data_IF_684544363417
#
_entry.id   IF_684544363417
#
_cell.length_a   1.000
_cell.length_b   1.000
_cell.length_c   1.000
_cell.angle_alpha   90.00
_cell.angle_beta   90.00
_cell.angle_gamma   90.00
#
_symmetry.space_group_name_H-M   'P 1'
#
loop_
_entity.id
_entity.type
_entity.pdbx_description
1 polymer ?
#
# COMPACT_ATOMS: atom_id res chain seq x y z
N UNK A 1 -7.70 3.53 -2.52
CA UNK A 1 -9.18 2.31 -2.67
C UNK A 1 -9.47 2.73 -1.01
N UNK A 2 -10.37 2.90 -0.50
CA UNK A 2 -11.20 2.76 0.48
C UNK A 2 -11.31 1.35 1.00
N UNK A 3 -10.99 1.12 2.33
CA UNK A 3 -11.73 -0.04 2.68
C UNK A 3 -13.31 -0.28 2.17
N UNK A 4 -13.88 0.37 1.57
CA UNK A 4 -15.42 0.53 1.36
C UNK A 4 -15.10 -0.25 -0.13
N UNK A 5 -14.46 0.36 -1.12
CA UNK A 5 -14.03 -0.29 -2.54
C UNK A 5 -14.14 -1.08 -2.70
N UNK A 6 -13.77 -2.36 -1.67
CA UNK A 6 -13.13 -3.40 -2.11
C UNK A 6 -14.30 -4.53 -1.46
N UNK A 7 -15.16 -3.85 -0.80
CA UNK A 7 -16.29 -5.11 -0.73
C UNK A 7 -17.53 -4.36 -2.00
N UNK A 8 -17.67 -3.87 -2.34
CA UNK A 8 -17.82 -3.24 -3.67
C UNK A 8 -17.48 -4.32 -5.42
N UNK A 9 -16.02 -4.06 -5.06
CA UNK A 9 -15.22 -4.60 -5.61
C UNK A 9 -15.58 -6.42 -5.41
N UNK A 10 -16.04 -6.73 -5.06
CA UNK A 10 -16.21 -8.63 -4.15
C UNK A 10 -17.81 -8.59 -4.23
N UNK A 11 -18.27 -7.71 -4.31
CA UNK A 11 -19.86 -7.69 -4.09
C UNK A 11 -20.18 -8.28 -2.95
N UNK A 12 -19.80 -8.01 -1.65
CA UNK A 12 -19.85 -9.04 -0.31
C UNK A 12 -20.75 -7.63 0.39
N UNK A 13 -22.54 -7.87 0.31
CA UNK A 13 -23.19 -7.25 0.82
C UNK A 13 -23.31 -7.15 2.57
N UNK A 14 -23.10 -6.34 2.52
CA UNK A 14 -23.08 -6.26 4.45
C UNK A 14 -24.53 -6.23 5.07
N UNK A 15 -24.70 -7.57 6.00
CA UNK A 15 -25.78 -8.60 6.26
C UNK A 15 -26.48 -7.81 7.59
N UNK A 16 -26.09 -6.07 7.37
CA UNK A 16 -26.53 -5.57 8.64
C UNK A 16 -27.36 -4.52 8.26
N UNK A 17 -28.14 -4.45 7.47
CA UNK A 17 -29.18 -3.09 6.33
C UNK A 17 -30.12 -4.29 6.04
N UNK A 18 -31.06 -5.05 6.89
CA UNK A 18 -32.68 -5.10 6.32
C UNK A 18 -33.49 -4.75 7.36
N UNK A 19 -34.03 -4.07 7.09
CA UNK A 19 -35.56 -3.41 7.77
C UNK A 19 -36.31 -4.70 8.71
N UNK A 20 -37.07 -4.43 9.77
CA UNK A 20 -37.77 -5.29 10.54
C UNK A 20 -39.00 -5.54 9.68
N UNK A 21 -39.38 -7.12 9.46
CA UNK A 21 -40.58 -7.15 10.40
C UNK A 21 -40.71 -8.86 10.31
N UNK A 22 -41.84 -9.13 11.35
CA UNK A 22 -42.24 -10.88 11.85
C UNK A 22 -41.53 -11.42 12.38
N UNK A 23 -42.55 -11.13 13.89
CA UNK A 23 -42.20 -12.71 14.85
C UNK A 23 -42.39 -13.62 14.55
N UNK A 24 -41.51 -14.64 15.04
CA UNK A 24 -42.27 -16.11 16.11
C UNK A 24 -41.23 -16.58 17.00
N UNK A 25 -41.56 -16.98 18.13
CA UNK A 25 -40.91 -17.47 19.17
C UNK A 25 -40.15 -18.93 19.16
N UNK A 26 -38.69 -19.22 19.66
CA UNK A 26 -38.43 -19.99 20.16
C UNK A 26 -37.07 -19.79 21.02
N UNK A 27 -36.92 -20.19 22.51
CA UNK A 27 -35.53 -20.26 23.32
C UNK A 27 -35.22 -21.16 22.66
N UNK A 28 -33.89 -21.06 22.63
CA UNK A 28 -33.23 -22.07 24.00
C UNK A 28 -32.27 -21.22 25.27
N UNK A 29 -32.58 -22.20 26.44
CA UNK A 29 -31.72 -21.98 27.42
C UNK A 29 -30.26 -22.24 27.31
N UNK A 30 -30.03 -21.69 28.76
CA UNK A 30 -28.11 -21.31 29.26
C UNK A 30 -27.11 -22.79 29.14
N UNK A 31 -25.87 -22.12 29.10
CA UNK A 31 -25.10 -22.91 29.99
C UNK A 31 -23.88 -22.13 30.60
N UNK A 32 -23.56 -21.52 31.69
CA UNK A 32 -22.77 -20.97 32.22
C UNK A 32 -21.68 -21.88 32.18
N UNK A 33 -20.16 -20.85 31.79
CA UNK A 33 -19.21 -21.04 31.98
C UNK A 33 -17.96 -19.66 31.89
N UNK A 34 -17.61 -19.27 33.42
CA UNK A 34 -16.83 -18.45 33.51
C UNK A 34 -15.22 -18.28 33.35
N UNK A 35 -14.69 -17.54 32.46
CA UNK A 35 -13.34 -17.15 32.39
C UNK A 35 -13.39 -15.57 32.23
N UNK A 36 -12.64 -15.07 33.10
CA UNK A 36 -11.93 -13.58 33.37
C UNK A 36 -11.49 -13.03 32.10
N UNK A 37 -11.53 -12.49 31.36
CA UNK A 37 -10.68 -12.19 30.54
C UNK A 37 -11.01 -10.04 30.34
N UNK A 38 -9.63 -9.58 30.14
CA UNK A 38 -9.49 -8.19 29.94
C UNK A 38 -10.10 -7.31 28.93
N UNK A 39 -11.16 -6.40 28.89
CA UNK A 39 -11.86 -5.65 27.96
C UNK A 39 -11.21 -4.83 27.15
N UNK A 40 -10.84 -5.64 25.61
CA UNK A 40 -10.86 -4.65 24.43
C UNK A 40 -12.07 -4.87 23.86
N UNK A 41 -12.52 -4.01 22.86
CA UNK A 41 -13.57 -3.51 22.56
C UNK A 41 -13.34 -4.52 21.45
N UNK A 42 -14.76 -5.55 21.07
CA UNK A 42 -14.65 -6.88 19.74
C UNK A 42 -14.92 -5.49 18.64
N UNK A 43 -13.93 -5.46 17.58
CA UNK A 43 -14.58 -5.15 16.00
C UNK A 43 -15.40 -5.96 15.70
N UNK A 44 -16.79 -6.15 15.28
CA UNK A 44 -17.57 -6.86 14.70
C UNK A 44 -17.08 -7.29 13.82
N UNK A 45 -17.49 -8.78 13.84
CA UNK A 45 -16.78 -9.41 12.23
C UNK A 45 -17.76 -9.75 11.64
N UNK A 46 -17.38 -9.41 9.85
CA UNK A 46 -18.31 -9.15 9.12
C UNK A 46 -18.60 -10.91 8.90
N UNK A 47 -19.93 -11.61 9.16
CA UNK A 47 -20.47 -12.61 9.24
C UNK A 47 -20.14 -13.19 7.82
N UNK A 48 -19.64 -14.13 7.34
CA UNK A 48 -19.30 -14.67 5.84
C UNK A 48 -17.73 -14.85 5.09
N UNK A 49 -16.57 -13.97 5.71
CA UNK A 49 -15.79 -13.77 5.19
C UNK A 49 -14.77 -14.95 5.81
N UNK A 50 -14.24 -15.37 5.70
CA UNK A 50 -12.62 -16.35 6.52
C UNK A 50 -11.83 -15.26 6.91
N UNK A 51 -11.18 -15.79 7.95
CA UNK A 51 -10.83 -14.89 8.94
C UNK A 51 -9.11 -14.58 8.30
N UNK A 52 -8.66 -15.44 7.11
CA UNK A 52 -7.37 -14.63 6.28
C UNK A 52 -7.61 -13.46 5.35
N UNK A 53 -8.94 -14.03 4.72
CA UNK A 53 -9.54 -12.86 3.62
C UNK A 53 -9.49 -11.74 4.19
N UNK A 54 -10.42 -11.85 5.66
CA UNK A 54 -10.99 -10.46 6.24
C UNK A 54 -9.42 -9.49 6.51
N UNK A 55 -8.45 -10.44 7.18
CA UNK A 55 -6.74 -9.95 7.32
C UNK A 55 -6.41 -8.64 6.25
N UNK A 56 -6.70 -9.70 5.09
CA UNK A 56 -6.27 -9.00 3.68
C UNK A 56 -7.39 -7.62 3.56
N UNK A 57 -8.45 -7.71 4.48
CA UNK A 57 -9.03 -6.26 4.26
C UNK A 57 -8.97 -5.27 5.34
N UNK A 58 -8.11 -4.44 4.96
CA UNK A 58 -7.99 -3.44 6.21
C UNK A 58 -6.21 -2.84 6.36
N UNK A 59 -6.34 -1.72 6.46
CA UNK A 59 -5.00 -1.41 6.86
C UNK A 59 -3.94 -2.15 8.05
N UNK A 60 -3.88 -3.27 7.33
CA UNK A 60 -2.58 -4.31 7.89
C UNK A 60 -1.27 -3.65 7.24
N UNK A 61 -0.76 -2.40 7.46
CA UNK A 61 0.65 -2.79 7.31
C UNK A 61 0.18 -2.22 8.98
N UNK A 62 1.22 -3.51 10.01
CA UNK A 62 1.38 -2.88 11.65
C UNK A 62 2.54 -1.88 11.11
N UNK A 63 2.20 -0.32 11.61
CA UNK A 63 3.24 0.45 11.75
C UNK A 63 4.51 -0.33 11.83
N UNK A 64 5.29 -0.39 10.79
CA UNK A 64 7.13 -0.88 11.25
C UNK A 64 7.51 0.11 12.42
N UNK A 65 7.47 -0.28 13.52
CA UNK A 65 8.01 0.53 14.45
C UNK A 65 9.39 0.54 14.16
N UNK A 66 10.15 1.22 13.36
CA UNK A 66 11.76 1.26 13.23
C UNK A 66 11.72 1.93 14.82
N UNK A 67 11.51 1.34 15.98
CA UNK A 67 11.79 1.66 16.92
C UNK A 67 13.56 2.82 16.69
N UNK A 68 14.03 3.48 16.78
CA UNK A 68 15.63 4.33 16.77
C UNK A 68 15.88 3.13 17.56
N UNK A 69 16.61 1.89 17.75
CA UNK A 69 17.21 1.45 18.83
C UNK A 69 18.67 2.05 18.31
N UNK A 70 18.77 3.04 19.37
CA UNK A 70 19.72 3.74 20.15
C UNK A 70 21.13 2.89 20.29
N UNK A 71 21.04 1.41 19.59
CA UNK A 71 22.63 0.53 19.56
C UNK A 71 23.40 0.42 18.24
N UNK A 72 23.48 2.04 17.85
CA UNK A 72 24.72 2.00 17.15
C UNK A 72 25.80 1.39 17.22
N UNK A 73 26.27 1.31 18.75
CA UNK A 73 27.71 0.33 19.08
C UNK A 73 27.88 -0.87 19.91
N UNK A 74 26.62 -1.50 20.03
CA UNK A 74 26.72 -2.84 20.79
C UNK A 74 27.43 -3.55 19.41
N UNK A 75 28.63 -4.12 19.73
CA UNK A 75 29.75 -4.66 19.15
C UNK A 75 28.77 -6.11 18.51
N UNK A 76 28.74 -6.36 17.68
CA UNK A 76 27.92 -7.88 17.21
C UNK A 76 29.18 -8.55 18.02
N UNK A 77 28.40 -9.43 19.05
CA UNK A 77 28.92 -10.73 19.74
C UNK A 77 28.75 -11.67 19.08
N UNK A 78 29.65 -12.00 17.62
CA UNK A 78 29.28 -13.06 17.15
C UNK A 78 30.06 -14.23 17.83
N UNK A 79 29.56 -15.15 18.66
CA UNK A 79 30.16 -16.12 18.60
C UNK A 79 30.37 -17.16 18.48
N UNK A 80 29.28 -17.17 17.35
CA UNK A 80 28.92 -18.43 15.89
C UNK A 80 30.50 -18.60 15.41
N UNK A 81 30.94 -19.94 15.55
CA UNK A 81 32.35 -20.36 14.72
C UNK A 81 31.92 -19.96 13.17
N UNK A 82 32.60 -19.48 12.13
CA UNK A 82 32.38 -19.21 10.85
C UNK A 82 31.86 -20.34 10.01
N UNK A 83 31.12 -20.32 9.43
CA UNK A 83 30.44 -21.96 8.56
C UNK A 83 31.43 -22.29 7.11
N UNK A 84 31.85 -22.71 6.90
CA UNK A 84 32.78 -23.04 5.42
C UNK A 84 32.01 -22.81 4.31
N UNK A 85 32.38 -21.99 3.35
CA UNK A 85 31.68 -22.18 2.19
C UNK A 85 32.34 -23.25 1.49
N UNK A 86 30.99 -23.72 0.44
CA UNK A 86 31.53 -25.07 -0.39
C UNK A 86 30.66 -24.48 -1.65
N UNK A 87 31.43 -24.57 -2.58
CA UNK A 87 30.80 -24.36 -3.80
C UNK A 87 30.34 -25.76 -4.48
N UNK A 88 28.84 -24.95 -5.01
CA UNK A 88 27.93 -26.27 -5.03
C UNK A 88 27.04 -26.35 -6.93
N UNK A 89 26.99 -27.45 -7.02
CA UNK A 89 26.49 -27.29 -8.73
C UNK A 89 24.79 -27.38 -7.97
N UNK A 90 24.22 -26.93 -9.06
CA UNK A 90 22.93 -26.70 -8.88
C UNK A 90 22.10 -26.69 -10.80
N UNK A 91 21.01 -27.82 -10.66
CA UNK A 91 20.44 -27.61 -12.32
C UNK A 91 19.17 -26.22 -11.71
N UNK A 92 19.55 -25.35 -12.51
CA UNK A 92 18.79 -23.96 -12.88
C UNK A 92 17.53 -24.13 -13.69
N UNK A 93 17.73 -24.85 -14.49
CA UNK A 93 17.14 -25.51 -15.63
C UNK A 93 16.96 -27.14 -16.54
N UNK A 94 16.37 -27.75 -16.92
CA UNK A 94 16.90 -28.57 -17.57
C UNK A 94 18.13 -29.18 -18.45
N UNK A 95 18.88 -27.29 -18.70
CA UNK A 95 19.28 -27.81 -20.00
C UNK A 95 20.67 -26.76 -19.40
N UNK A 96 20.14 -25.79 -18.02
CA UNK A 96 21.40 -25.63 -17.48
C UNK A 96 21.88 -25.74 -15.94
N UNK A 97 23.20 -26.33 -15.78
CA UNK A 97 23.75 -26.65 -14.51
C UNK A 97 24.39 -25.28 -13.90
N UNK A 98 24.55 -24.62 -13.06
CA UNK A 98 25.14 -23.36 -12.79
C UNK A 98 25.63 -23.30 -11.20
N UNK A 99 27.11 -22.70 -10.73
CA UNK A 99 27.36 -23.11 -9.62
C UNK A 99 27.15 -22.22 -8.42
N UNK A 100 26.91 -22.21 -7.39
CA UNK A 100 27.11 -21.30 -5.95
C UNK A 100 27.64 -21.94 -5.08
N UNK A 101 27.71 -20.70 -4.07
CA UNK A 101 28.65 -20.93 -2.56
C UNK A 101 27.13 -21.28 -2.31
N UNK A 102 27.44 -22.47 -1.13
CA UNK A 102 26.64 -22.72 -0.33
C UNK A 102 27.11 -22.49 1.36
N UNK A 103 26.45 -22.57 2.41
CA UNK A 103 27.02 -22.21 3.57
C UNK A 103 27.16 -24.16 4.11
N UNK A 104 28.18 -24.60 4.57
CA UNK A 104 28.33 -25.95 4.64
C UNK A 104 28.71 -26.27 6.33
N UNK A 105 28.70 -27.75 6.37
CA UNK A 105 28.41 -28.86 5.92
C UNK A 105 27.28 -29.58 5.94
N UNK A 106 26.46 -30.04 4.72
CA UNK A 106 25.34 -31.04 5.17
C UNK A 106 26.31 -32.69 4.04
N UNK A 107 25.71 -33.73 4.41
CA UNK A 107 26.23 -34.64 4.20
C UNK A 107 26.64 -34.89 2.79
N UNK A 108 27.79 -36.02 2.80
CA UNK A 108 27.64 -37.09 1.63
C UNK A 108 26.16 -37.54 1.21
N UNK A 109 26.09 -37.22 -0.07
CA UNK A 109 25.40 -38.14 -0.83
C UNK A 109 23.60 -37.43 -1.39
N UNK A 110 24.20 -36.22 -2.08
CA UNK A 110 22.84 -35.34 -3.12
C UNK A 110 23.30 -34.12 -3.24
N UNK A 111 23.16 -33.85 -4.29
CA UNK A 111 23.28 -32.22 -5.18
C UNK A 111 21.82 -31.92 -3.73
N UNK A 112 22.22 -30.95 -3.01
CA UNK A 112 21.24 -30.27 -2.36
C UNK A 112 20.54 -29.31 -3.10
N UNK A 113 19.13 -29.49 -2.53
CA UNK A 113 18.01 -28.92 -3.60
C UNK A 113 17.87 -27.52 -3.06
N UNK A 114 18.07 -26.18 -3.82
CA UNK A 114 18.16 -25.22 -3.57
C UNK A 114 16.31 -25.04 -3.17
N UNK A 115 16.91 -24.17 -1.22
CA UNK A 115 15.61 -23.63 -1.28
C UNK A 115 14.88 -22.89 -1.84
N UNK A 116 14.89 -23.02 -3.02
CA UNK A 116 14.37 -22.16 -4.42
C UNK A 116 13.43 -22.81 -5.21
N UNK A 117 13.58 -23.85 -4.72
CA UNK A 117 13.09 -25.15 -5.90
C UNK A 117 11.52 -25.49 -5.17
N UNK A 118 11.08 -24.73 -4.20
CA UNK A 118 9.85 -24.76 -3.21
C UNK A 118 8.96 -23.67 -4.32
N UNK A 119 9.95 -22.48 -5.51
CA UNK A 119 8.93 -21.99 -5.37
C UNK A 119 8.83 -22.07 -6.98
N UNK A 120 9.01 -22.74 -7.77
CA UNK A 120 9.23 -23.70 -9.13
C UNK A 120 8.25 -24.52 -9.42
N UNK A 121 6.64 -23.70 -9.23
CA UNK A 121 5.72 -24.24 -9.29
C UNK A 121 4.82 -24.37 -11.04
N UNK A 122 5.12 -25.34 -11.49
CA UNK A 122 4.46 -25.70 -12.84
C UNK A 122 2.77 -26.14 -12.66
N UNK A 123 2.36 -25.51 -13.50
CA UNK A 123 0.89 -25.68 -13.33
C UNK A 123 0.74 -27.24 -14.29
N UNK A 124 -0.05 -27.90 -14.05
CA UNK A 124 -0.56 -28.99 -14.70
C UNK A 124 -1.52 -29.63 -15.82
N UNK A 125 -1.37 -28.88 -16.85
CA UNK A 125 -2.72 -28.27 -17.42
C UNK A 125 -3.07 -29.66 -18.49
N UNK A 126 -4.32 -29.79 -18.54
CA UNK A 126 -4.70 -31.15 -18.94
C UNK A 126 -4.26 -31.36 -20.37
N UNK A 127 -4.28 -32.50 -21.02
CA UNK A 127 -4.55 -33.31 -22.25
C UNK A 127 -5.70 -33.95 -22.44
N UNK A 128 -6.04 -33.72 -23.66
CA UNK A 128 -7.29 -34.72 -24.28
C UNK A 128 -7.12 -34.87 -25.70
N UNK A 129 -7.26 -36.07 -25.66
CA UNK A 129 -8.02 -36.45 -27.37
C UNK A 129 -9.09 -35.69 -28.17
N UNK A 130 -9.16 -36.00 -29.16
CA UNK A 130 -10.29 -35.16 -29.64
C UNK A 130 -12.02 -36.15 -29.55
N UNK A 131 -11.60 -37.11 -29.43
CA UNK A 131 -12.70 -38.22 -28.86
C UNK A 131 -13.00 -37.95 -27.86
N UNK A 132 -12.18 -37.73 -26.70
CA UNK A 132 -12.63 -37.37 -25.43
C UNK A 132 -13.22 -35.47 -25.09
N UNK A 133 -12.59 -34.97 -25.96
CA UNK A 133 -13.35 -33.58 -26.29
C UNK A 133 -14.55 -33.69 -26.73
N UNK A 134 -15.05 -34.49 -27.64
CA UNK A 134 -16.33 -34.51 -27.87
C UNK A 134 -17.37 -34.63 -26.88
N UNK A 135 -16.39 -36.36 -26.31
CA UNK A 135 -17.28 -36.99 -24.99
C UNK A 135 -17.67 -36.39 -24.14
N UNK A 136 -16.91 -34.94 -23.60
CA UNK A 136 -17.22 -34.37 -22.27
C UNK A 136 -18.23 -32.44 -22.90
N UNK A 137 -17.85 -32.38 -24.02
CA UNK A 137 -18.59 -31.41 -24.23
C UNK A 137 -19.61 -31.36 -25.27
N UNK A 138 -19.83 -33.08 -25.25
CA UNK A 138 -21.83 -33.33 -26.33
C UNK A 138 -22.76 -32.08 -25.07
N UNK A 139 -23.66 -31.33 -25.73
CA UNK A 139 -24.63 -31.10 -25.38
C UNK A 139 -25.50 -31.86 -23.59
N UNK A 140 -25.71 -33.31 -24.24
CA UNK A 140 -26.72 -33.86 -23.84
C UNK A 140 -26.38 -34.50 -22.46
N UNK A 141 -25.35 -33.88 -21.67
CA UNK A 141 -25.11 -33.68 -20.03
C UNK A 141 -25.53 -32.70 -19.69
N UNK A 142 -25.94 -31.99 -20.10
CA UNK A 142 -27.41 -30.91 -19.88
C UNK A 142 -28.58 -31.41 -18.56
N UNK A 143 -28.11 -32.49 -18.17
CA UNK A 143 -29.08 -32.78 -16.38
C UNK A 143 -28.99 -31.83 -15.53
N UNK A 144 -29.89 -31.09 -15.64
CA UNK A 144 -30.76 -30.47 -14.01
C UNK A 144 -29.68 -29.43 -13.72
N UNK A 145 -31.08 -27.97 -13.77
CA UNK A 145 -30.43 -26.48 -13.05
C UNK A 145 -29.87 -25.15 -13.75
N UNK A 146 -30.44 -24.86 -14.90
CA UNK A 146 -30.70 -23.39 -15.31
C UNK A 146 -31.84 -23.54 -17.08
N UNK A 147 -33.12 -23.26 -16.29
CA UNK A 147 -33.69 -23.09 -17.56
C UNK A 147 -33.71 -21.08 -17.35
N UNK A 148 -33.21 -20.98 -18.41
CA UNK A 148 -33.64 -18.93 -18.49
C UNK A 148 -32.79 -18.96 -20.02
N UNK A 149 -34.03 -18.27 -20.90
CA UNK A 149 -33.19 -17.34 -22.19
C UNK A 149 -32.40 -17.01 -22.04
N UNK A 150 -31.43 -16.98 -23.33
CA UNK A 150 -30.53 -16.52 -23.49
C UNK A 150 -29.51 -16.69 -25.01
N UNK A 151 -30.47 -16.71 -26.38
CA UNK A 151 -29.71 -16.32 -27.12
C UNK A 151 -28.81 -15.29 -27.84
N UNK A 152 -27.46 -15.95 -26.87
CA UNK A 152 -26.11 -15.34 -27.52
C UNK A 152 -25.89 -16.45 -28.52
N UNK A 153 -25.38 -15.79 -29.67
CA UNK A 153 -24.28 -16.41 -29.92
C UNK A 153 -23.27 -16.92 -29.78
N UNK A 154 -23.70 -18.75 -30.05
CA UNK A 154 -22.50 -19.46 -29.86
C UNK A 154 -21.31 -19.12 -30.30
N UNK A 155 -20.48 -18.61 -29.97
CA UNK A 155 -18.95 -18.48 -30.31
C UNK A 155 -18.68 -19.75 -30.82
N UNK A 156 -18.31 -20.02 -31.88
CA UNK A 156 -18.09 -21.76 -32.23
C UNK A 156 -16.60 -21.91 -31.61
N UNK A 157 -16.37 -22.18 -31.06
CA UNK A 157 -15.13 -22.78 -30.74
C UNK A 157 -14.95 -24.08 -30.93
N UNK A 158 -13.79 -23.99 -32.30
CA UNK A 158 -13.15 -25.35 -33.00
C UNK A 158 -12.51 -25.96 -31.94
N UNK A 159 -12.61 -27.85 -32.09
CA UNK A 159 -11.27 -28.14 -31.43
C UNK A 159 -9.69 -27.47 -31.48
N UNK A 160 -9.66 -27.33 -33.37
CA UNK A 160 -8.55 -26.82 -33.24
C UNK A 160 -8.08 -25.14 -32.35
N UNK A 161 -8.59 -24.51 -32.19
CA UNK A 161 -9.05 -23.46 -31.61
C UNK A 161 -8.17 -23.52 -30.48
N UNK A 162 -8.98 -24.62 -29.20
CA UNK A 162 -8.74 -25.01 -27.90
C UNK A 162 -7.47 -25.68 -27.79
N UNK A 163 -7.35 -26.83 -28.35
CA UNK A 163 -5.50 -27.25 -28.26
C UNK A 163 -4.97 -25.96 -28.73
N UNK A 164 -5.02 -25.01 -29.46
CA UNK A 164 -4.26 -24.20 -30.04
C UNK A 164 -3.60 -23.06 -28.48
N UNK A 165 -5.61 -23.01 -28.05
CA UNK A 165 -5.63 -22.07 -27.06
C UNK A 165 -4.50 -23.13 -25.34
N UNK A 166 -5.10 -23.98 -24.95
CA UNK A 166 -4.22 -25.03 -24.37
C UNK A 166 -2.31 -25.17 -24.54
N UNK A 167 -2.62 -25.14 -25.62
CA UNK A 167 -0.81 -25.03 -26.50
C UNK A 167 0.02 -23.80 -25.63
N UNK A 168 -0.64 -22.61 -25.79
CA UNK A 168 -0.45 -21.30 -25.20
C UNK A 168 -0.25 -21.08 -23.80
N UNK A 169 -1.25 -21.68 -23.25
CA UNK A 169 -1.37 -21.98 -21.77
C UNK A 169 -0.44 -22.48 -20.89
N UNK A 170 -0.15 -23.96 -21.65
CA UNK A 170 1.14 -24.52 -21.16
C UNK A 170 3.20 -23.87 -21.40
N UNK A 171 2.81 -23.30 -22.81
CA UNK A 171 4.52 -21.98 -23.34
C UNK A 171 4.24 -21.12 -22.27
N UNK A 172 2.97 -20.12 -21.85
CA UNK A 172 3.27 -19.22 -20.63
C UNK A 172 2.33 -19.17 -19.51
N UNK A 173 2.67 -20.28 -18.81
CA UNK A 173 1.80 -20.09 -17.48
C UNK A 173 0.53 -20.06 -17.21
N UNK A 174 -0.35 -19.88 -18.00
CA UNK A 174 -1.69 -19.17 -17.60
C UNK A 174 -1.18 -17.78 -17.18
N UNK A 175 -0.13 -17.57 -18.23
CA UNK A 175 0.11 -15.55 -18.03
C UNK A 175 -1.03 -14.93 -19.46
N UNK A 176 -2.33 -14.71 -18.99
CA UNK A 176 -3.00 -14.61 -19.77
C UNK A 176 -3.10 -12.93 -20.76
N UNK A 177 -2.52 -11.93 -19.93
CA UNK A 177 -2.24 -11.24 -21.08
C UNK A 177 -0.75 -11.42 -22.29
N UNK A 178 -0.20 -12.30 -21.73
CA UNK A 178 0.72 -12.75 -22.74
C UNK A 178 0.09 -13.96 -23.93
N UNK A 179 -0.57 -14.42 -23.53
CA UNK A 179 -1.96 -15.50 -23.88
C UNK A 179 -2.04 -14.26 -25.24
N UNK A 180 -2.95 -13.72 -24.74
CA UNK A 180 -3.89 -12.80 -25.03
C UNK A 180 -3.32 -11.60 -26.21
N UNK A 181 -1.92 -11.43 -26.15
CA UNK A 181 -1.18 -10.58 -27.00
C UNK A 181 -0.66 -11.69 -28.36
N UNK A 182 -0.29 -12.73 -28.20
CA UNK A 182 0.14 -13.99 -28.80
C UNK A 182 -0.89 -14.64 -29.52
N UNK A 183 -2.11 -14.44 -29.29
CA UNK A 183 -3.43 -15.04 -29.98
C UNK A 183 -3.49 -15.01 -31.27
N UNK A 184 -3.49 -15.93 -32.16
CA UNK A 184 -3.43 -15.24 -33.77
C UNK A 184 -4.41 -16.19 -34.37
N UNK A 185 -5.45 -16.72 -33.92
CA UNK A 185 -6.77 -17.54 -34.76
C UNK A 185 -7.43 -16.84 -35.41
N UNK A 186 -7.20 -15.64 -35.97
CA UNK A 186 -8.31 -14.68 -36.60
C UNK A 186 -9.46 -14.18 -36.41
N UNK A 187 -9.89 -14.44 -35.42
CA UNK A 187 -10.66 -13.52 -34.45
C UNK A 187 -10.19 -12.77 -33.14
N UNK A 188 -10.47 -11.76 -33.00
CA UNK A 188 -10.33 -11.11 -32.29
C UNK A 188 -11.17 -11.26 -30.56
N UNK A 189 -10.97 -11.58 -29.78
CA UNK A 189 -11.81 -12.95 -29.16
C UNK A 189 -11.19 -12.00 -27.90
N UNK A 190 -12.52 -11.50 -26.97
CA UNK A 190 -12.11 -10.86 -25.37
C UNK A 190 -11.16 -11.97 -24.80
N UNK A 191 -10.08 -11.16 -24.08
CA UNK A 191 -9.42 -11.99 -23.09
C UNK A 191 -10.47 -12.72 -21.72
N UNK A 192 -11.35 -12.27 -21.71
CA UNK A 192 -12.52 -12.65 -20.80
C UNK A 192 -13.17 -14.01 -21.34
N UNK A 193 -13.04 -14.62 -23.08
CA UNK A 193 -13.88 -14.96 -23.35
C UNK A 193 -12.75 -16.63 -23.58
N UNK A 194 -11.30 -15.97 -23.93
CA UNK A 194 -10.16 -17.15 -23.73
C UNK A 194 -10.67 -17.98 -22.27
N UNK A 195 -10.51 -17.31 -20.85
CA UNK A 195 -10.46 -17.15 -19.82
C UNK A 195 -11.79 -18.73 -19.95
N UNK A 196 -13.09 -17.93 -20.20
CA UNK A 196 -14.34 -18.53 -20.53
C UNK A 196 -14.28 -19.85 -20.75
N UNK A 197 -14.05 -20.14 -22.08
CA UNK A 197 -13.42 -21.36 -22.66
C UNK A 197 -12.65 -22.34 -22.22
N UNK A 198 -11.01 -21.55 -21.39
CA UNK A 198 -10.23 -22.77 -21.04
C UNK A 198 -10.99 -23.62 -19.65
N UNK A 199 -11.63 -22.38 -18.37
CA UNK A 199 -12.20 -23.18 -17.49
C UNK A 199 -13.52 -23.46 -17.54
N UNK A 200 -14.38 -23.40 -18.64
CA UNK A 200 -15.64 -24.38 -19.24
C UNK A 200 -14.76 -25.83 -19.76
N UNK A 201 -13.91 -26.06 -20.01
CA UNK A 201 -13.12 -27.14 -20.47
C UNK A 201 -12.39 -27.67 -19.59
N UNK A 202 -11.93 -27.16 -19.12
CA UNK A 202 -11.26 -27.65 -17.70
C UNK A 202 -11.95 -28.08 -16.52
N UNK A 203 -13.52 -27.50 -16.70
CA UNK A 203 -14.63 -28.13 -15.92
C UNK A 203 -15.09 -29.08 -16.11
N UNK A 204 -15.05 -29.46 -17.46
CA UNK A 204 -15.83 -30.50 -18.02
C UNK A 204 -15.23 -31.52 -18.18
N UNK A 205 -13.47 -31.46 -18.23
CA UNK A 205 -12.75 -32.25 -18.08
C UNK A 205 -12.47 -33.17 -16.86
N UNK A 206 -12.39 -32.12 -15.80
CA UNK A 206 -12.40 -32.95 -14.38
C UNK A 206 -13.69 -33.16 -13.86
N UNK A 207 -14.82 -32.58 -14.20
CA UNK A 207 -16.22 -33.33 -14.11
C UNK A 207 -16.55 -34.65 -14.79
N UNK A 208 -15.49 -34.92 -16.21
CA UNK A 208 -15.68 -36.44 -16.80
C UNK A 208 -14.56 -37.47 -15.62
N UNK A 209 -13.91 -36.80 -15.31
CA UNK A 209 -12.53 -37.51 -15.04
C UNK A 209 -12.87 -37.96 -12.96
N UNK A 210 -13.45 -37.35 -12.30
CA UNK A 210 -13.87 -37.25 -10.76
C UNK A 210 -15.27 -36.29 -10.63
N UNK A 211 -15.95 -36.74 -10.56
CA UNK A 211 -17.33 -36.38 -10.55
C UNK A 211 -17.34 -35.43 -9.23
N UNK A 212 -16.59 -35.60 -8.27
CA UNK A 212 -16.66 -35.27 -6.40
C UNK A 212 -15.57 -34.23 -6.26
N UNK A 213 -15.20 -33.93 -7.18
CA UNK A 213 -14.04 -32.98 -6.75
C UNK A 213 -14.20 -31.98 -6.44
N UNK A 214 -13.79 -31.38 -5.35
CA UNK A 214 -13.82 -29.95 -4.43
C UNK A 214 -13.11 -29.11 -4.99
N UNK A 215 -12.73 -29.03 -6.03
CA UNK A 215 -11.77 -28.25 -6.85
C UNK A 215 -12.90 -27.55 -8.34
N UNK A 216 -14.01 -27.91 -8.27
CA UNK A 216 -14.59 -27.99 -9.27
C UNK A 216 -14.88 -26.62 -8.76
N UNK A 217 -15.43 -26.43 -7.88
CA UNK A 217 -15.96 -25.49 -7.06
C UNK A 217 -15.17 -24.01 -7.49
N UNK A 218 -14.02 -23.95 -7.60
CA UNK A 218 -12.57 -23.01 -8.06
C UNK A 218 -12.56 -22.81 -9.35
N UNK A 219 -13.18 -23.81 -9.71
CA UNK A 219 -12.72 -23.16 -11.61
C UNK A 219 -14.59 -22.51 -12.07
N UNK A 220 -15.25 -22.56 -11.36
CA UNK A 220 -16.28 -21.61 -11.72
C UNK A 220 -15.81 -20.13 -11.90
N UNK A 221 -15.96 -20.38 -13.05
CA UNK A 221 -15.42 -19.01 -14.18
C UNK A 221 -16.72 -18.30 -14.50
N UNK A 222 -17.21 -17.56 -13.72
CA UNK A 222 -18.36 -16.55 -14.13
C UNK A 222 -17.71 -14.86 -15.20
N UNK A 223 -18.09 -14.94 -16.59
CA UNK A 223 -17.55 -13.97 -17.32
C UNK A 223 -18.54 -12.77 -16.93
N UNK A 224 -19.82 -12.49 -17.44
CA UNK A 224 -20.01 -11.35 -17.05
C UNK A 224 -19.83 -10.80 -15.56
N UNK A 225 -19.84 -11.09 -14.41
CA UNK A 225 -19.25 -10.59 -13.24
C UNK A 225 -17.87 -10.45 -13.24
N UNK A 226 -16.84 -10.80 -13.73
CA UNK A 226 -15.33 -10.43 -14.25
C UNK A 226 -15.18 -8.61 -15.10
N UNK A 227 -16.51 -9.06 -16.31
CA UNK A 227 -16.96 -7.63 -17.01
C UNK A 227 -17.52 -6.34 -16.61
N UNK A 228 -18.18 -6.99 -15.14
CA UNK A 228 -18.35 -5.76 -14.43
C UNK A 228 -17.37 -4.96 -13.67
N UNK A 229 -16.71 -6.28 -12.65
CA UNK A 229 -16.09 -5.86 -12.08
C UNK A 229 -14.67 -4.94 -13.00
N UNK A 230 -14.51 -4.98 -13.93
CA UNK A 230 -13.34 -4.65 -15.11
C UNK A 230 -14.03 -3.29 -14.82
N UNK A 231 -14.99 -3.04 -15.25
CA UNK A 231 -15.80 -1.89 -15.72
C UNK A 231 -15.89 -1.03 -14.31
N UNK A 232 -16.01 -1.54 -13.17
CA UNK A 232 -15.92 -1.02 -11.86
C UNK A 232 -14.87 -0.35 -11.52
N UNK A 233 -13.51 -1.46 -11.57
CA UNK A 233 -12.62 -0.46 -11.37
C UNK A 233 -12.01 0.12 -12.56
N UNK A 234 -12.01 0.44 -13.70
CA UNK A 234 -12.02 1.26 -14.64
C UNK A 234 -12.64 2.49 -14.48
N UNK A 235 -13.69 2.60 -13.81
CA UNK A 235 -14.46 3.44 -13.21
C UNK A 235 -13.78 4.34 -11.76
N UNK A 236 -13.40 3.39 -11.34
CA UNK A 236 -12.58 3.77 -9.79
C UNK A 236 -11.27 4.06 -10.13
N UNK A 237 -10.37 3.73 -11.44
CA UNK A 237 -9.13 4.60 -12.09
C UNK A 237 -9.49 5.66 -12.69
N UNK A 238 -10.57 6.34 -13.17
CA UNK A 238 -10.60 6.99 -13.67
C UNK A 238 -11.55 8.08 -12.81
N UNK A 239 -11.76 7.95 -11.20
CA UNK A 239 -11.77 8.87 -10.71
C UNK A 239 -11.11 10.06 -10.32
N UNK A 240 -11.85 11.05 -10.55
CA UNK A 240 -10.87 12.28 -10.09
C UNK A 240 -10.23 12.79 -8.65
N UNK A 241 -10.02 13.38 -8.25
CA UNK A 241 -9.23 13.91 -6.65
C UNK A 241 -10.46 14.47 -6.36
N UNK A 242 -11.09 15.58 -7.11
CA UNK A 242 -12.04 16.32 -7.01
C UNK A 242 -13.04 15.37 -6.25
N UNK A 243 -13.87 14.42 -7.27
CA UNK A 243 -15.19 13.81 -7.04
C UNK A 243 -14.54 12.77 -5.84
N UNK A 244 -13.59 12.63 -5.06
CA UNK A 244 -13.17 11.32 -4.05
C UNK A 244 -13.31 12.29 -2.80
N UNK A 245 -13.07 14.00 -3.15
CA UNK A 245 -13.11 14.68 -1.94
C UNK A 245 -14.08 15.03 -1.41
N UNK A 246 -14.65 15.14 -2.57
CA UNK A 246 -16.58 15.25 -2.42
C UNK A 246 -17.15 13.92 -1.98
N UNK A 247 -17.23 12.88 -2.46
CA UNK A 247 -17.34 11.39 -1.89
C UNK A 247 -17.16 11.29 -0.30
N UNK A 248 -16.26 11.54 -0.02
CA UNK A 248 -15.59 11.49 1.05
C UNK A 248 -16.17 12.85 2.41
N UNK A 249 -16.71 13.73 1.97
CA UNK A 249 -17.44 14.99 2.46
C UNK A 249 -18.52 14.30 2.83
N UNK A 250 -19.53 13.78 1.38
CA UNK A 250 -20.45 12.96 1.66
C UNK A 250 -20.72 12.02 3.08
N UNK A 251 -19.64 10.91 2.94
CA UNK A 251 -19.69 9.93 3.66
C UNK A 251 -19.32 10.47 5.07
N UNK A 252 -18.88 11.72 5.24
CA UNK A 252 -18.74 11.97 6.95
C UNK A 252 -19.82 13.13 7.01
N UNK A 253 -20.94 13.72 6.22
CA UNK A 253 -22.15 14.03 6.46
C UNK A 253 -23.06 13.03 6.66
N UNK A 254 -22.86 12.40 5.96
CA UNK A 254 -23.87 11.02 6.33
C UNK A 254 -23.80 10.49 7.43
N UNK A 255 -22.44 10.31 8.23
CA UNK A 255 -22.00 9.61 9.86
C UNK A 255 -22.31 10.74 10.34
N UNK A 256 -22.19 11.80 10.58
CA UNK A 256 -22.61 12.62 10.92
C UNK A 256 -24.20 12.91 11.61
N UNK A 257 -25.33 13.02 10.48
CA UNK A 257 -26.44 12.21 10.65
C UNK A 257 -27.05 11.88 11.28
N UNK A 258 -26.16 10.03 10.72
CA UNK A 258 -26.40 8.89 11.47
C UNK A 258 -25.96 9.20 13.25
N UNK A 259 -25.06 9.59 13.44
CA UNK A 259 -24.46 9.40 15.05
C UNK A 259 -26.35 11.29 15.72
N UNK A 260 -26.20 11.92 14.83
CA UNK A 260 -27.38 12.99 15.37
C UNK A 260 -28.85 12.17 15.61
N UNK A 261 -28.83 11.33 14.26
CA UNK A 261 -30.42 10.21 14.55
C UNK A 261 -30.35 9.32 15.90
N UNK A 262 -28.87 8.82 15.91
CA UNK A 262 -28.57 8.12 17.72
C UNK A 262 -28.97 8.93 18.77
N UNK A 263 -28.31 10.30 18.67
CA UNK A 263 -28.51 10.92 20.16
C UNK A 263 -29.44 11.14 20.15
N UNK A 264 -30.72 11.88 19.13
CA UNK A 264 -32.33 12.00 19.37
C UNK A 264 -33.21 10.71 19.88
N UNK A 265 -32.86 9.93 19.25
CA UNK A 265 -33.48 8.56 19.38
C UNK A 265 -33.21 8.22 21.11
N UNK A 266 -31.91 8.62 21.41
CA UNK A 266 -31.27 8.18 22.88
C UNK A 266 -31.62 8.96 23.70
N UNK A 267 -31.99 10.77 23.43
CA UNK A 267 -32.30 11.51 24.33
C UNK A 267 -33.80 11.24 24.34
N UNK A 268 -34.91 10.67 23.13
CA UNK A 268 -36.60 10.60 23.09
C UNK A 268 -36.27 9.53 23.87
N UNK A 269 -35.67 8.62 24.12
CA UNK A 269 -36.25 7.13 24.76
C UNK A 269 -35.69 7.37 26.30
N UNK A 270 -34.83 8.79 26.95
CA UNK A 270 -34.38 9.03 28.27
C UNK A 270 -35.59 9.94 28.92
N UNK A 271 -36.50 10.68 27.90
CA UNK A 271 -37.29 11.10 28.10
C UNK A 271 -38.52 10.66 28.12
N UNK A 272 -38.99 9.41 27.39
CA UNK A 272 -39.96 8.79 27.65
C UNK A 272 -39.58 8.00 28.64
N UNK A 273 -38.67 7.26 29.36
CA UNK A 273 -38.38 7.00 30.24
C UNK A 273 -38.41 7.78 31.59
N UNK A 274 -38.16 8.98 31.76
CA UNK A 274 -38.55 9.82 32.34
C UNK A 274 -40.05 10.32 32.67
N UNK A 275 -40.96 10.35 31.41
CA UNK A 275 -42.37 10.27 31.51
C UNK A 275 -42.94 8.85 32.09
N UNK A 276 -42.42 8.03 31.88
CA UNK A 276 -43.02 6.94 32.31
C UNK A 276 -42.36 6.67 33.83
N UNK A 277 -41.81 6.85 34.21
CA UNK A 277 -41.32 6.60 35.75
C UNK A 277 -42.81 6.86 36.69
N UNK A 278 -42.63 5.92 37.57
CA UNK A 278 -44.00 5.49 38.17
C UNK A 278 -44.31 6.87 38.65
N UNK A 279 -45.21 7.17 39.17
CA UNK A 279 -46.02 8.60 39.50
C UNK A 279 -46.55 7.72 40.88
N UNK A 280 -45.92 8.29 41.86
CA UNK A 280 -46.06 7.95 43.26
C UNK A 280 -47.34 8.22 43.67
N UNK A 281 -47.98 6.73 43.54
CA UNK A 281 -49.68 6.83 44.25
C UNK A 281 -49.77 6.56 46.00
N UNK A 282 -48.56 7.18 46.83
CA UNK A 282 -48.31 6.93 47.69
C UNK A 282 -48.80 9.01 48.27
N UNK A 283 -49.90 8.35 49.29
CA UNK A 283 -50.62 9.97 50.13
C UNK A 283 -49.64 10.41 50.79
N UNK A 284 -49.46 11.82 50.32
CA UNK A 284 -47.79 12.58 51.04
C UNK A 284 -47.93 12.78 52.60
N UNK A 285 -49.47 12.53 53.34
CA UNK A 285 -49.46 12.28 54.70
C UNK A 285 -48.41 11.18 55.29
N UNK A 286 -47.87 10.31 54.56
CA UNK A 286 -47.14 9.43 55.24
C UNK A 286 -45.50 9.88 55.48
N UNK A 287 -45.23 11.28 54.35
CA UNK A 287 -44.03 12.08 54.65
C UNK A 287 -43.93 13.41 55.60
N UNK A 288 -45.24 13.57 56.33
CA UNK A 288 -45.47 14.67 57.11
C UNK A 288 -45.25 14.27 58.56
N UNK A 289 -44.59 12.78 58.42
CA UNK A 289 -44.00 12.10 59.94
C UNK A 289 -41.79 13.22 59.98
N UNK A 290 -41.68 13.07 61.29
CA UNK A 290 -39.67 12.68 60.88
C UNK A 290 -39.49 11.79 60.58
N UNK A 291 -39.96 10.89 60.92
CA UNK A 291 -39.42 9.45 60.11
C UNK A 291 -39.76 9.30 59.28
N UNK A 292 -40.82 9.74 58.69
CA UNK A 292 -40.98 9.48 57.10
C UNK A 292 -40.35 10.46 55.99
N UNK A 293 -39.82 11.73 56.65
CA UNK A 293 -38.69 12.48 55.73
C UNK A 293 -37.22 11.89 56.04
N UNK A 294 -36.81 11.46 57.08
CA UNK A 294 -35.79 10.71 56.87
C UNK A 294 -35.54 9.61 55.88
N UNK A 295 -36.74 8.40 55.48
CA UNK A 295 -36.99 7.73 54.91
C UNK A 295 -36.80 8.03 53.11
N UNK A 296 -37.91 9.14 52.94
CA UNK A 296 -37.31 10.11 51.83
C UNK A 296 -36.01 10.23 51.40
N UNK A 297 -35.35 11.08 52.37
CA UNK A 297 -34.09 12.13 52.41
C UNK A 297 -33.07 10.87 51.92
N UNK A 298 -33.34 9.38 52.43
CA UNK A 298 -32.43 8.42 52.14
C UNK A 298 -32.74 7.29 51.11
N UNK A 299 -33.99 7.69 50.29
CA UNK A 299 -34.05 6.82 49.40
C UNK A 299 -34.05 8.18 47.93
N UNK A 300 -33.87 9.75 48.36
CA UNK A 300 -33.28 10.38 47.52
C UNK A 300 -32.01 10.28 46.94
N UNK A 301 -31.18 10.53 48.40
CA UNK A 301 -29.97 10.21 48.21
C UNK A 301 -29.51 8.71 47.40
N UNK A 302 -30.30 7.87 47.74
CA UNK A 302 -29.80 6.46 46.89
C UNK A 302 -30.37 6.39 45.52
N UNK A 303 -31.45 7.55 44.98
CA UNK A 303 -32.00 7.58 43.59
C UNK A 303 -30.97 8.63 42.69
N UNK A 304 -30.66 8.68 43.65
CA UNK A 304 -28.98 10.37 42.54
C UNK A 304 -27.98 9.60 42.26
N UNK A 305 -28.32 8.49 42.84
CA UNK A 305 -27.24 7.32 42.58
C UNK A 305 -26.94 6.44 41.28
N UNK A 306 -28.29 6.46 41.00
CA UNK A 306 -29.04 5.36 40.11
C UNK A 306 -29.50 5.86 38.85
N UNK A 307 -29.86 7.14 38.73
CA UNK A 307 -29.56 8.23 37.33
C UNK A 307 -28.33 8.72 36.57
N UNK A 308 -27.04 8.98 37.58
CA UNK A 308 -26.49 9.21 37.25
C UNK A 308 -25.08 8.38 36.23
N UNK A 309 -25.88 7.10 35.72
CA UNK A 309 -25.51 6.11 34.75
C UNK A 309 -25.40 5.86 33.61
N UNK A 310 -26.16 7.57 33.08
CA UNK A 310 -26.39 7.45 31.48
C UNK A 310 -25.87 8.53 30.81
N UNK A 311 -24.49 9.38 31.71
CA UNK A 311 -23.88 10.08 30.80
C UNK A 311 -22.67 9.52 30.50
N UNK A 312 -22.79 8.88 29.29
CA UNK A 312 -21.51 8.39 28.60
C UNK A 312 -20.62 9.59 28.25
N UNK A 313 -19.48 10.09 29.33
CA UNK A 313 -18.59 11.39 28.49
C UNK A 313 -18.19 11.04 27.10
N UNK A 314 -18.01 12.37 26.47
CA UNK A 314 -17.58 12.62 25.36
C UNK A 314 -16.25 12.14 25.44
N UNK A 315 -15.82 11.22 24.15
CA UNK A 315 -14.50 10.86 24.38
C UNK A 315 -13.52 12.19 23.09
N UNK A 316 -12.64 12.91 24.66
CA UNK A 316 -11.90 13.80 24.13
C UNK A 316 -11.16 13.83 22.98
N UNK A 317 -11.05 14.93 21.85
CA UNK A 317 -10.32 14.44 20.55
C UNK A 317 -8.86 14.56 20.47
N UNK A 318 -8.14 13.22 20.17
CA UNK A 318 -7.02 13.44 20.35
C UNK A 318 -6.57 14.31 19.55
N UNK A 319 -6.75 14.94 18.86
CA UNK A 319 -5.73 16.16 17.60
C UNK A 319 -5.75 17.57 18.45
N UNK A 320 -6.87 17.63 19.78
CA UNK A 320 -6.57 19.18 20.36
C UNK A 320 -5.35 18.99 21.11
N UNK A 321 -5.13 17.57 21.85
CA UNK A 321 -3.90 17.27 22.84
C UNK A 321 -2.34 17.31 22.10
N UNK A 322 -2.28 17.17 20.65
CA UNK A 322 -0.62 17.56 19.73
C UNK A 322 -0.80 19.06 19.90
N UNK A 323 -1.78 19.60 19.14
CA UNK A 323 -1.56 20.64 18.67
C UNK A 323 -1.39 21.70 20.11
N UNK A 324 -1.39 21.35 21.24
CA UNK A 324 -1.01 21.96 22.34
C UNK A 324 0.04 21.82 22.73
N UNK A 325 0.73 20.84 22.50
CA UNK A 325 2.42 20.24 22.67
C UNK A 325 3.44 20.69 21.26
N UNK A 326 2.66 21.04 19.98
CA UNK A 326 3.34 21.48 19.24
C UNK A 326 3.59 23.34 19.25
N UNK A 327 2.81 23.78 19.97
CA UNK A 327 2.57 25.18 20.73
C UNK A 327 4.20 25.10 21.76
N UNK A 328 4.07 24.33 22.61
CA UNK A 328 4.63 24.71 23.74
C UNK A 328 6.27 24.53 23.51
N UNK A 329 6.46 23.57 22.27
CA UNK A 329 7.82 23.41 21.78
C UNK A 329 8.20 24.77 21.42
N UNK A 330 7.52 25.24 20.18
CA UNK A 330 7.96 26.29 19.52
C UNK A 330 8.40 27.20 20.60
N UNK A 331 7.37 27.74 21.79
CA UNK A 331 7.96 28.38 22.77
C UNK A 331 9.35 28.27 23.46
N UNK A 332 10.03 27.19 23.26
CA UNK A 332 11.23 26.88 24.09
C UNK A 332 12.51 27.22 22.91
N UNK A 333 11.90 26.99 21.60
CA UNK A 333 13.18 27.11 20.74
C UNK A 333 13.54 28.88 20.14
N UNK A 334 12.25 29.73 20.72
CA UNK A 334 12.59 31.08 20.52
C UNK A 334 13.56 31.21 21.44
N UNK A 335 13.33 31.03 23.10
CA UNK A 335 14.27 31.46 23.81
C UNK A 335 15.75 31.68 23.60
N UNK A 336 16.37 30.50 22.80
CA UNK A 336 17.55 30.14 22.27
C UNK A 336 18.34 30.93 21.60
N UNK A 337 17.92 31.79 20.82
CA UNK A 337 18.23 32.58 19.73
C UNK A 337 18.90 33.55 20.16
N UNK A 338 18.78 34.32 21.20
CA UNK A 338 19.25 35.24 21.86
C UNK A 338 20.93 35.70 21.91
N UNK A 339 21.15 36.24 20.86
CA UNK A 339 22.98 36.99 20.89
C UNK A 339 23.81 36.85 20.62
N UNK A 340 24.30 37.20 19.70
CA UNK A 340 26.03 37.89 19.04
C UNK A 340 25.81 38.81 18.14
N UNK A 341 26.33 39.61 18.88
CA UNK A 341 26.72 41.31 18.13
C UNK A 341 27.68 41.53 17.17
N UNK A 342 28.27 41.66 16.00
CA UNK A 342 28.80 42.06 15.19
C UNK A 342 30.04 43.20 15.58
N UNK A 343 30.81 43.22 15.73
CA UNK A 343 31.98 44.42 15.53
C UNK A 343 33.02 44.14 14.67
N UNK A 344 33.67 45.12 13.50
CA UNK A 344 34.46 44.78 12.49
C UNK A 344 35.63 45.57 12.85
N UNK A 345 37.00 45.10 12.73
CA UNK A 345 37.81 45.47 11.74
C UNK A 345 39.22 44.53 12.48
N UNK A 346 39.98 44.01 11.62
CA UNK A 346 41.31 43.84 11.60
C UNK A 346 42.14 42.65 10.82
N UNK A 347 42.29 43.09 9.71
CA UNK A 347 43.70 42.40 9.00
C UNK A 347 43.65 40.86 8.62
N UNK A 348 43.51 40.68 7.35
CA UNK A 348 44.38 39.45 7.09
C UNK A 348 44.88 38.69 7.75
N UNK A 349 44.77 37.82 8.82
CA UNK A 349 45.39 36.37 9.29
C UNK A 349 44.17 35.37 8.71
N UNK A 350 44.47 34.38 7.71
CA UNK A 350 43.90 33.48 7.18
C UNK A 350 43.11 32.56 8.60
N UNK A 351 42.23 32.93 8.67
CA UNK A 351 41.61 31.74 9.69
C UNK A 351 42.09 30.68 9.41
N UNK A 352 42.39 29.88 11.00
CA UNK A 352 42.68 28.14 10.96
C UNK A 352 42.16 27.41 10.28
N UNK A 353 40.87 27.63 9.87
CA UNK A 353 39.82 26.90 8.98
C UNK A 353 40.03 26.98 7.83
N UNK A 354 40.32 28.17 7.14
CA UNK A 354 40.66 28.75 5.96
C UNK A 354 41.97 27.49 5.87
N UNK A 355 42.59 27.54 6.80
CA UNK A 355 44.10 26.99 6.20
C UNK A 355 44.03 25.11 6.00
N UNK A 356 43.34 25.11 6.80
CA UNK A 356 42.36 23.50 6.87
C UNK A 356 42.12 23.31 5.65
N UNK A 357 41.34 23.71 5.38
CA UNK A 357 40.17 23.85 4.09
C UNK A 357 40.93 23.67 2.63
N UNK A 358 41.93 24.43 2.71
CA UNK A 358 43.19 24.82 1.51
C UNK A 358 43.73 23.21 1.56
N UNK A 359 44.13 22.86 3.21
CA UNK A 359 45.35 21.89 2.97
C UNK A 359 44.71 20.26 2.43
N UNK A 360 43.13 20.45 3.09
CA UNK A 360 42.09 19.16 2.50
C UNK A 360 41.83 19.96 0.62
N UNK A 361 42.08 20.57 0.45
CA UNK A 361 41.53 20.83 -1.26
C UNK A 361 43.22 20.36 -1.98
N UNK A 362 43.82 20.57 -1.18
CA UNK A 362 45.39 20.14 -1.89
C UNK A 362 45.06 18.68 -1.70
N UNK A 363 44.61 18.12 -0.65
CA UNK A 363 45.00 16.51 -0.92
C UNK A 363 43.32 16.30 -1.51
N UNK A 364 42.54 16.79 -1.87
CA UNK A 364 41.84 16.49 -2.58
C UNK A 364 42.22 15.84 -4.21
N UNK A 365 43.26 17.37 -4.67
CA UNK A 365 43.68 17.20 -6.28
C UNK A 365 45.02 16.11 -6.03
N UNK A 366 45.38 15.90 -4.91
CA UNK A 366 46.47 14.42 -5.15
C UNK A 366 45.61 13.20 -5.62
N UNK A 367 44.41 13.01 -4.82
CA UNK A 367 43.98 11.69 -4.88
C UNK A 367 43.42 11.30 -6.42
N UNK A 368 42.25 12.72 -6.71
CA UNK A 368 41.91 13.19 -8.18
C UNK A 368 42.93 12.42 -8.95
N UNK A 369 44.43 13.01 -9.26
CA UNK A 369 45.39 12.88 -9.77
C UNK A 369 46.01 11.53 -9.76
N UNK A 370 46.20 10.79 -8.76
CA UNK A 370 46.25 9.05 -8.70
C UNK A 370 45.01 8.50 -9.42
N UNK A 371 43.69 8.56 -9.42
CA UNK A 371 42.60 8.09 -10.02
C UNK A 371 42.92 7.91 -11.59
N UNK A 372 43.34 9.49 -11.72
CA UNK A 372 43.44 9.78 -13.63
C UNK A 372 44.59 8.83 -13.75
N UNK A 373 45.57 8.37 -12.97
CA UNK A 373 46.86 8.19 -12.98
C UNK A 373 46.69 6.44 -13.21
N UNK A 374 45.61 6.26 -12.12
CA UNK A 374 44.86 4.68 -12.32
C UNK A 374 44.61 4.00 -13.95
N UNK A 375 43.67 5.18 -14.47
CA UNK A 375 42.21 5.37 -15.79
C UNK A 375 43.56 5.24 -16.97
N UNK A 376 44.91 5.56 -16.85
CA UNK A 376 45.40 6.19 -17.75
C UNK A 376 45.72 4.81 -18.77
N UNK A 377 45.22 3.66 -18.81
CA UNK A 377 45.47 1.98 -19.63
C UNK A 377 44.19 2.24 -20.06
N UNK A 378 43.47 2.92 -19.57
CA UNK A 378 41.55 2.80 -20.30
C UNK A 378 41.43 3.44 -21.37
N UNK A 379 40.99 2.77 -22.69
CA UNK A 379 40.37 3.77 -23.45
C UNK A 379 39.36 4.68 -23.22
N UNK A 380 39.00 5.33 -23.85
CA UNK A 380 37.53 6.36 -23.64
C UNK A 380 36.59 5.85 -23.54
N UNK A 381 36.24 4.92 -24.69
CA UNK A 381 35.24 4.13 -24.95
C UNK A 381 34.89 2.55 -24.21
N UNK A 382 36.26 2.32 -23.53
CA UNK A 382 36.32 1.29 -22.70
C UNK A 382 36.13 1.82 -20.88
N UNK A 383 35.76 3.12 -21.03
CA UNK A 383 35.61 3.68 -19.45
C UNK A 383 34.44 4.47 -19.50
N UNK A 384 33.83 4.36 -21.04
CA UNK A 384 32.06 4.77 -21.10
C UNK A 384 31.38 3.32 -20.85
N UNK A 385 31.69 2.51 -21.51
CA UNK A 385 31.32 1.08 -21.04
C UNK A 385 31.23 0.57 -20.22
N UNK A 386 32.25 0.55 -19.13
CA UNK A 386 32.72 0.14 -18.03
C UNK A 386 31.69 0.76 -16.53
N UNK A 387 31.39 2.59 -17.45
CA UNK A 387 30.70 3.61 -16.16
C UNK A 387 31.37 4.01 -15.36
N UNK A 388 33.41 3.61 -15.93
CA UNK A 388 34.23 4.57 -14.68
C UNK A 388 34.45 6.28 -15.05
N UNK A 389 34.14 6.64 -13.98
CA UNK A 389 34.51 8.26 -14.28
C UNK A 389 35.09 8.34 -12.94
N UNK A 390 36.31 8.88 -13.16
CA UNK A 390 37.02 10.21 -12.24
C UNK A 390 36.36 11.14 -12.05
N UNK A 391 35.55 11.23 -10.56
CA UNK A 391 35.06 12.33 -10.01
C UNK A 391 35.80 13.17 -9.25
N UNK A 392 36.57 14.17 -9.42
CA UNK A 392 37.49 15.35 -8.90
C UNK A 392 36.61 15.88 -7.46
N UNK A 393 35.69 14.93 -6.62
CA UNK A 393 35.04 15.55 -5.88
C UNK A 393 35.19 13.88 -4.94
N UNK A 394 35.62 13.93 -3.83
CA UNK A 394 35.21 12.86 -2.45
C UNK A 394 33.80 12.42 -2.66
N UNK A 395 33.25 11.13 -3.28
CA UNK A 395 32.21 10.84 -3.17
C UNK A 395 32.11 10.08 -1.42
N UNK A 396 30.35 10.27 -1.32
CA UNK A 396 30.50 9.33 0.26
C UNK A 396 30.78 8.08 -0.38
N UNK A 397 31.42 6.96 0.30
CA UNK A 397 31.68 5.40 0.30
C UNK A 397 30.39 4.73 0.42
N UNK A 398 29.83 3.90 -0.72
CA UNK A 398 28.50 3.41 -0.78
C UNK A 398 28.46 3.08 -2.01
N UNK A 399 27.21 2.64 -2.14
CA UNK A 399 26.39 2.23 -3.61
C UNK A 399 25.39 2.92 -3.78
N UNK A 400 25.11 3.97 -4.76
CA UNK A 400 24.07 4.95 -4.69
C UNK A 400 23.36 4.84 -6.12
N UNK A 401 21.99 4.76 -5.98
CA UNK A 401 21.21 5.00 -7.22
C UNK A 401 21.44 6.06 -7.94
N UNK A 402 21.46 5.92 -9.15
CA UNK A 402 22.19 7.28 -10.37
C UNK A 402 21.68 8.37 -10.07
N UNK A 403 20.02 8.19 -10.31
CA UNK A 403 19.19 9.24 -9.70
C UNK A 403 18.44 9.85 -8.23
N UNK A 404 19.92 9.56 -7.33
CA UNK A 404 19.67 10.09 -6.09
C UNK A 404 20.64 11.33 -6.19
N UNK A 405 21.63 10.94 -7.01
CA UNK A 405 23.29 12.08 -7.09
C UNK A 405 22.88 13.04 -7.99
N UNK A 406 21.65 13.21 -8.47
CA UNK A 406 21.60 14.62 -9.11
C UNK A 406 21.46 15.58 -8.68
N UNK A 407 22.22 16.45 -8.91
CA UNK A 407 22.81 17.53 -8.41
C UNK A 407 21.57 19.14 -7.66
N UNK A 408 21.40 19.37 -6.75
CA UNK A 408 20.32 20.15 -6.21
C UNK A 408 21.04 21.08 -5.66
N UNK A 409 19.97 21.96 -5.99
CA UNK A 409 20.49 23.89 -5.33
C UNK A 409 20.44 24.10 -4.29
N UNK A 410 20.03 25.28 -3.49
CA UNK A 410 19.54 25.84 -2.85
C UNK A 410 18.22 25.77 -2.54
N UNK A 411 16.99 26.40 -1.62
CA UNK A 411 15.94 26.33 -2.35
C UNK A 411 15.03 27.14 -2.67
N UNK A 412 16.04 28.38 -2.68
CA UNK A 412 15.25 29.65 -3.53
C UNK A 412 15.59 29.79 -4.66
N UNK A 413 16.99 28.67 -5.19
CA UNK A 413 17.46 28.70 -6.73
C UNK A 413 16.50 27.49 -7.43
N UNK A 414 16.28 26.71 -6.26
CA UNK A 414 16.15 25.33 -6.71
C UNK A 414 14.70 25.41 -7.21
N UNK A 415 13.57 26.67 -6.71
CA UNK A 415 12.37 26.80 -7.43
C UNK A 415 12.34 27.31 -8.37
N UNK A 416 12.99 28.33 -8.21
CA UNK A 416 13.16 29.04 -10.16
C UNK A 416 13.84 28.25 -11.28
N UNK A 417 14.72 27.42 -11.03
CA UNK A 417 14.95 26.14 -12.10
C UNK A 417 13.64 25.02 -12.42
N UNK A 418 13.26 24.93 -11.24
CA UNK A 418 11.71 24.13 -11.50
C UNK A 418 10.94 25.00 -12.63
N UNK A 419 10.58 26.35 -12.06
CA UNK A 419 9.75 27.11 -13.00
C UNK A 419 10.12 27.02 -14.34
N UNK A 420 11.81 27.19 -14.67
CA UNK A 420 12.26 26.94 -15.82
C UNK A 420 11.96 25.67 -16.40
N UNK A 421 12.16 24.86 -15.89
CA UNK A 421 12.33 23.38 -16.42
C UNK A 421 10.50 22.69 -16.85
N UNK A 422 9.59 23.49 -15.80
CA UNK A 422 8.04 23.75 -16.35
C UNK A 422 8.11 24.63 -17.66
N UNK A 423 8.62 25.63 -17.88
CA UNK A 423 8.73 26.22 -19.27
C UNK A 423 8.70 25.62 -20.38
N UNK A 424 10.02 24.92 -20.47
CA UNK A 424 10.55 23.90 -21.19
C UNK A 424 9.81 23.12 -21.20
N UNK A 425 8.33 22.73 -20.45
CA UNK A 425 7.90 21.05 -20.64
C UNK A 425 8.75 19.94 -20.14
N UNK A 426 9.95 20.35 -19.17
CA UNK A 426 10.63 18.97 -18.89
C UNK A 426 10.27 18.82 -17.74
N UNK A 427 10.68 17.58 -17.37
CA UNK A 427 9.98 16.88 -15.97
C UNK A 427 11.49 17.21 -15.23
N UNK A 428 11.00 17.83 -13.65
CA UNK A 428 12.16 17.85 -12.84
C UNK A 428 13.10 16.59 -12.35
N UNK A 429 12.62 15.28 -12.80
CA UNK A 429 13.68 14.28 -12.89
C UNK A 429 13.25 13.61 -14.17
N UNK A 430 14.04 13.09 -15.17
CA UNK A 430 14.31 12.37 -15.83
C UNK A 430 13.65 11.37 -15.59
N UNK A 431 12.26 10.67 -16.93
CA UNK A 431 12.02 9.68 -17.17
C UNK A 431 12.74 8.44 -16.68
N UNK A 432 13.54 8.33 -17.67
CA UNK A 432 15.09 7.65 -17.24
C UNK A 432 16.56 7.82 -17.04
N UNK A 433 16.82 7.46 -16.09
CA UNK A 433 17.81 7.89 -15.23
C UNK A 433 19.39 6.76 -15.84
N UNK A 434 19.49 7.09 -17.31
CA UNK A 434 20.64 6.68 -17.80
C UNK A 434 21.66 7.89 -18.01
N UNK A 435 22.65 6.92 -17.90
CA UNK A 435 24.23 7.68 -17.82
C UNK A 435 24.44 9.06 -18.92
N UNK A 436 23.93 8.70 -19.76
CA UNK A 436 23.65 9.83 -20.69
C UNK A 436 23.01 10.90 -20.67
N UNK A 437 21.71 10.59 -20.11
CA UNK A 437 20.44 11.22 -19.94
C UNK A 437 21.45 12.33 -18.77
N UNK A 438 21.57 11.63 -17.48
CA UNK A 438 21.91 12.33 -16.74
C UNK A 438 23.07 13.16 -16.81
N UNK A 439 24.42 13.03 -17.79
CA UNK A 439 25.45 13.91 -18.17
C UNK A 439 24.59 15.49 -18.95
N UNK A 440 23.65 14.96 -19.49
CA UNK A 440 22.76 16.18 -20.61
C UNK A 440 22.11 17.05 -19.57
N UNK A 441 21.42 16.21 -18.49
CA UNK A 441 20.59 16.59 -17.83
C UNK A 441 21.30 17.78 -16.92
N UNK A 442 22.14 16.78 -16.17
CA UNK A 442 23.32 17.99 -15.34
C UNK A 442 24.33 19.41 -16.11
N UNK A 443 24.33 19.39 -17.84
CA UNK A 443 24.72 19.86 -18.49
C UNK A 443 23.40 21.09 -18.56
N UNK A 444 22.55 20.75 -18.58
CA UNK A 444 21.38 21.62 -18.89
C UNK A 444 21.11 22.64 -17.43
N UNK A 445 20.99 21.63 -16.37
CA UNK A 445 20.54 22.59 -14.79
C UNK A 445 22.07 23.53 -14.64
N UNK A 446 23.16 23.40 -15.35
CA UNK A 446 24.05 24.18 -15.15
C UNK A 446 24.19 25.38 -15.71
N UNK A 447 23.59 25.24 -17.24
CA UNK A 447 23.05 26.37 -17.69
C UNK A 447 22.30 27.22 -17.16
N UNK A 448 21.17 26.30 -16.62
CA UNK A 448 20.03 27.29 -16.18
C UNK A 448 20.31 27.98 -15.12
N UNK A 449 21.23 27.46 -14.19
CA UNK A 449 21.95 28.09 -13.24
C UNK A 449 22.72 29.65 -13.84
N UNK A 450 23.54 29.33 -14.38
CA UNK A 450 24.11 30.66 -15.53
C UNK A 450 23.02 31.58 -16.03
N UNK A 451 22.33 31.00 -16.71
CA UNK A 451 20.99 32.20 -17.26
C UNK A 451 20.44 33.16 -16.34
N UNK A 452 20.20 32.16 -15.37
CA UNK A 452 19.01 32.54 -14.17
C UNK A 452 20.30 33.94 -13.34
N UNK A 453 21.42 33.43 -13.36
CA UNK A 453 22.24 34.24 -12.47
C UNK A 453 22.60 36.08 -13.68
N UNK A 454 22.95 35.50 -15.02
CA UNK A 454 22.66 36.36 -16.00
C UNK A 454 21.54 37.11 -15.75
N UNK A 455 20.31 36.66 -16.17
CA UNK A 455 18.90 37.32 -15.82
C UNK A 455 19.15 38.21 -14.86
N UNK A 456 19.71 38.06 -13.48
CA UNK A 456 19.57 38.96 -12.36
C UNK A 456 20.62 39.94 -12.55
N UNK A 457 21.09 39.79 -13.21
CA UNK A 457 22.67 40.89 -13.55
C UNK A 457 22.02 41.51 -14.39
N UNK A 458 21.04 41.54 -15.63
CA UNK A 458 20.38 42.29 -16.41
C UNK A 458 19.08 42.91 -16.18
N UNK A 459 18.30 42.29 -15.12
CA UNK A 459 17.55 42.88 -14.47
C UNK A 459 17.85 44.00 -13.24
N UNK A 460 18.92 44.09 -12.78
CA UNK A 460 19.55 45.13 -12.12
C UNK A 460 20.27 46.20 -12.87
N UNK A 461 20.96 45.67 -13.90
CA UNK A 461 21.04 46.84 -14.86
C UNK A 461 19.99 47.93 -15.59
N UNK A 462 19.14 47.34 -15.71
CA UNK A 462 17.94 47.49 -16.44
C UNK A 462 17.20 48.77 -15.01
N UNK A 463 17.37 48.23 -14.06
CA UNK A 463 16.70 48.74 -13.12
C UNK A 463 17.68 50.37 -12.39
N UNK A 464 19.05 49.89 -12.54
CA UNK A 464 19.31 51.21 -12.74
C UNK A 464 19.29 52.09 -13.86
N UNK A 465 19.52 51.75 -15.32
CA UNK A 465 18.79 52.51 -15.99
C UNK A 465 17.71 53.40 -15.98
N UNK A 466 16.58 52.58 -15.62
CA UNK A 466 15.60 53.23 -15.24
C UNK A 466 15.60 54.21 -14.50
N UNK A 467 16.51 54.49 -13.24
CA UNK A 467 16.67 55.25 -12.48
C UNK A 467 17.48 56.57 -12.53
N UNK A 468 18.08 56.33 -13.55
CA UNK A 468 19.03 57.66 -14.60
C UNK A 468 18.06 58.22 -15.81
N UNK A 469 17.09 58.12 -16.04
CA UNK A 469 16.43 58.46 -16.89
C UNK A 469 15.28 59.54 -16.22
#
# INVERSE_FOLDING_TARGET
MSGSDVFDVLNIKYKGKISEHEGTTSNPISSSSSAVAVNRPAKMQVTGMQRELYNLLGENQPPIVIQPNTKFKEKLNNTNKASPWIHSQFTANKYVTLEHWTKGPKSEDGIPESNFTKYDIHLSIPEFSEEEYNSFMNPQTKSTESNETDNKPEHKWSYVEILYLFGLCRRYDLSWFVIYDRYNFGEEKSLEDLKEMFYEVCRKYFLAKDPNDTTLSLLDYKKDKEVERKKYLKRLLSRSAAEIAEEEALIIESKKFEMAAKKTLSERESILRLLDSPNSDQSVAQYMSSQGIAQLYNNLLSDKARKRKHENGIPENPWMKQQQQFAQQRHHQLQQGGDKRVDANSMNKKNKKQKYDAQTAMKKKGDAEYAEQLLQQFNDEERKALGVTAHGEKLSPGVYLRSTKISTFKPALQNKVVTVLQEIDMPTRPAMPSYEVILRYEKLLKRIVTLIDLKKHLDKLDAEKAITK
#
